data_IF_125258345209
#
_entry.id   IF_125258345209
#
_cell.length_a   1.000
_cell.length_b   1.000
_cell.length_c   1.000
_cell.angle_alpha   90.00
_cell.angle_beta   90.00
_cell.angle_gamma   90.00
#
_symmetry.space_group_name_H-M   'P 1'
#
loop_
_entity.id
_entity.type
_entity.pdbx_description
1 polymer ?
#
# COMPACT_ATOMS: atom_id res chain seq x y z
N UNK A 1 7.44 15.87 -27.50
CA UNK A 1 8.54 14.59 -27.29
C UNK A 1 7.39 14.67 -25.70
N UNK A 2 6.65 13.55 -25.23
CA UNK A 2 5.60 13.17 -24.30
C UNK A 2 6.84 12.66 -23.43
N UNK A 3 6.46 12.53 -21.95
CA UNK A 3 7.59 12.29 -21.06
C UNK A 3 7.75 11.21 -21.37
N UNK A 4 8.95 10.36 -21.43
CA UNK A 4 9.69 8.70 -21.40
C UNK A 4 8.51 7.69 -20.49
N UNK A 5 8.00 7.13 -20.78
CA UNK A 5 7.20 6.15 -20.36
C UNK A 5 7.89 5.32 -19.75
N UNK A 6 8.48 5.59 -18.92
CA UNK A 6 9.02 4.54 -17.41
C UNK A 6 8.03 4.19 -16.95
N UNK A 7 8.20 2.66 -16.63
CA UNK A 7 7.57 1.65 -16.39
C UNK A 7 7.13 2.38 -14.80
N UNK A 8 6.15 1.88 -14.47
CA UNK A 8 5.37 2.24 -13.01
C UNK A 8 6.41 1.74 -12.01
N UNK A 9 6.26 2.01 -10.53
CA UNK A 9 7.20 0.98 -9.68
C UNK A 9 6.54 0.50 -8.59
N UNK A 10 6.29 -0.59 -7.89
CA UNK A 10 5.90 -1.00 -7.05
C UNK A 10 6.48 -1.10 -5.77
N UNK A 11 5.89 -0.57 -4.33
CA UNK A 11 6.51 -0.54 -3.13
C UNK A 11 5.49 -1.31 -2.59
N UNK A 12 5.70 -1.95 -1.06
CA UNK A 12 4.58 -2.41 -0.18
C UNK A 12 4.87 -1.84 1.49
N UNK A 13 3.76 -1.69 1.52
CA UNK A 13 3.70 -1.15 3.35
C UNK A 13 3.13 -2.34 4.30
N UNK A 14 3.80 -2.99 4.96
CA UNK A 14 3.53 -4.08 5.35
C UNK A 14 2.94 -4.08 7.02
N UNK A 15 2.35 -5.13 7.62
CA UNK A 15 2.22 -4.98 8.86
C UNK A 15 0.70 -5.28 9.59
N UNK A 16 0.51 -5.73 10.69
CA UNK A 16 -0.33 -5.86 11.58
C UNK A 16 -1.27 -4.55 11.80
N UNK A 17 -2.69 -4.80 11.70
CA UNK A 17 -3.90 -4.06 11.86
C UNK A 17 -3.77 -3.09 13.23
N UNK A 18 -3.75 -2.08 12.94
CA UNK A 18 -3.39 -0.99 14.81
C UNK A 18 -2.03 -0.58 14.52
N UNK A 19 -0.88 -1.11 13.56
CA UNK A 19 0.79 -1.15 13.86
C UNK A 19 1.10 0.28 13.01
N UNK A 20 -0.07 1.47 12.73
CA UNK A 20 0.47 2.66 12.21
C UNK A 20 0.53 2.93 10.31
N UNK A 21 0.32 1.89 9.93
CA UNK A 21 0.79 1.72 8.32
C UNK A 21 0.27 3.02 7.47
N UNK A 22 -1.19 3.20 7.66
CA UNK A 22 -1.70 4.68 7.69
C UNK A 22 -1.08 5.64 7.93
N UNK A 23 -0.66 6.35 9.05
CA UNK A 23 0.07 7.37 9.82
C UNK A 23 1.19 7.27 9.07
N UNK A 24 2.04 6.05 8.92
CA UNK A 24 3.12 6.40 8.00
C UNK A 24 3.07 6.83 6.92
N UNK A 25 1.69 6.24 5.77
CA UNK A 25 1.83 6.66 4.46
C UNK A 25 1.16 8.37 4.32
N UNK A 26 0.52 8.64 5.35
CA UNK A 26 0.32 10.07 5.42
C UNK A 26 1.44 11.31 5.66
N UNK A 27 2.45 10.82 6.20
CA UNK A 27 3.59 11.29 6.20
C UNK A 27 4.58 11.47 4.79
N UNK A 28 4.42 9.61 4.63
CA UNK A 28 5.31 9.42 3.12
C UNK A 28 5.01 9.99 1.98
N UNK A 29 3.64 9.83 1.65
CA UNK A 29 2.99 10.71 0.65
C UNK A 29 3.07 11.86 0.31
N UNK A 30 3.46 12.78 1.34
CA UNK A 30 3.91 14.25 0.83
C UNK A 30 5.52 14.36 1.12
N UNK A 31 6.30 13.49 1.42
CA UNK A 31 7.45 13.46 1.37
C UNK A 31 8.24 13.04 -0.13
N UNK A 32 7.42 12.05 -0.67
CA UNK A 32 7.06 11.39 -2.31
C UNK A 32 7.38 12.60 -3.30
N UNK A 33 5.76 12.77 -3.07
CA UNK A 33 5.63 14.19 -4.13
C UNK A 33 6.46 15.38 -3.76
N UNK A 34 6.38 16.08 -2.66
CA UNK A 34 7.85 16.62 -2.39
C UNK A 34 9.06 16.49 -3.36
N UNK A 35 9.12 15.42 -3.26
CA UNK A 35 10.57 14.60 -4.44
C UNK A 35 10.06 14.97 -5.76
N UNK A 36 8.98 15.44 -6.20
CA UNK A 36 8.66 15.62 -7.52
C UNK A 36 7.90 14.21 -8.24
N UNK A 37 7.76 12.90 -7.21
CA UNK A 37 7.33 11.68 -7.71
C UNK A 37 5.75 11.97 -7.96
N UNK A 38 4.70 11.28 -9.17
CA UNK A 38 3.36 10.81 -9.01
C UNK A 38 3.21 9.99 -8.23
N UNK A 39 2.49 9.49 -7.28
CA UNK A 39 2.26 8.72 -6.46
C UNK A 39 1.01 8.18 -6.45
N UNK A 40 0.71 7.12 -6.41
CA UNK A 40 -0.78 6.48 -6.30
C UNK A 40 -0.80 5.18 -5.42
N UNK A 41 -2.07 5.11 -4.73
CA UNK A 41 -1.84 4.13 -3.87
C UNK A 41 -2.87 2.86 -3.99
N UNK A 42 -3.08 1.72 -3.88
CA UNK A 42 -3.93 0.57 -3.42
C UNK A 42 -3.71 -0.05 -2.25
N UNK A 43 -4.71 -0.06 -1.77
CA UNK A 43 -5.27 -0.31 -0.19
C UNK A 43 -6.25 -2.02 -0.30
N UNK A 44 -5.26 -2.93 0.21
CA UNK A 44 -6.03 -3.98 0.33
C UNK A 44 -6.97 -4.02 1.86
N UNK A 45 -8.12 -3.99 1.89
CA UNK A 45 -8.75 -4.30 3.24
C UNK A 45 -9.66 -5.63 3.04
N UNK A 46 -9.46 -6.42 4.48
CA UNK A 46 -10.49 -7.65 4.72
C UNK A 46 -11.56 -7.30 5.20
N UNK A 47 -11.97 -6.10 5.60
CA UNK A 47 -13.41 -5.25 5.91
C UNK A 47 -14.12 -5.12 4.56
N UNK A 48 -15.33 -5.05 4.65
CA UNK A 48 -16.61 -4.61 3.70
C UNK A 48 -15.55 -3.06 3.64
N UNK A 49 -15.83 -2.18 2.22
CA UNK A 49 -15.18 -0.87 2.12
C UNK A 49 -16.60 -0.25 1.29
N UNK A 50 -17.05 0.93 1.95
CA UNK A 50 -18.36 1.73 1.80
C UNK A 50 -17.52 2.75 1.36
N UNK A 51 -17.72 3.23 0.05
CA UNK A 51 -17.05 4.48 -0.17
C UNK A 51 -18.70 5.60 -0.14
N UNK A 52 -19.73 4.87 -0.87
CA UNK A 52 -20.51 5.64 -0.94
C UNK A 52 -21.50 5.63 0.37
N UNK A 53 -22.33 6.40 0.71
CA UNK A 53 -23.28 6.64 1.87
C UNK A 53 -24.63 5.89 1.55
N UNK A 54 -25.30 4.59 2.51
CA UNK A 54 -26.16 4.46 2.24
C UNK A 54 -27.36 5.31 2.32
N UNK A 55 -28.30 4.85 1.25
CA UNK A 55 -29.25 5.59 1.12
C UNK A 55 -29.34 6.66 -0.33
N UNK A 56 -28.07 6.98 -0.44
CA UNK A 56 -27.49 8.05 -1.64
C UNK A 56 -27.76 7.17 -3.08
N UNK A 57 -27.84 8.20 -4.48
CA UNK A 57 -28.23 7.26 -5.28
C UNK A 57 -27.78 6.54 -6.34
N UNK A 58 -25.90 6.65 -5.67
CA UNK A 58 -25.05 5.63 -6.18
C UNK A 58 -25.22 4.44 -5.37
N UNK A 59 -25.42 4.39 -3.81
CA UNK A 59 -25.64 3.05 -2.94
C UNK A 59 -26.62 2.57 -3.94
N UNK A 60 -27.89 3.28 -4.05
CA UNK A 60 -29.29 2.74 -4.08
C UNK A 60 -29.04 1.81 -5.49
N UNK A 61 -28.62 2.40 -6.59
CA UNK A 61 -27.99 1.88 -8.25
C UNK A 61 -26.52 0.70 -7.90
N UNK A 62 -26.31 0.87 -6.85
CA UNK A 62 -25.45 -0.49 -6.71
C UNK A 62 -26.05 -1.68 -6.18
N UNK A 63 -27.23 -1.71 -4.95
CA UNK A 63 -27.78 -2.26 -4.63
C UNK A 63 -29.31 -2.68 -5.90
N UNK A 64 -29.43 -1.95 -6.79
CA UNK A 64 -30.53 -2.23 -7.80
C UNK A 64 -29.57 -3.49 -8.69
N UNK A 65 -28.56 -3.42 -9.29
CA UNK A 65 -27.47 -3.90 -9.62
C UNK A 65 -26.56 -4.18 -10.49
N UNK A 66 -26.13 -2.58 -10.47
CA UNK A 66 -25.22 -2.16 -11.28
C UNK A 66 -24.11 -2.66 -11.02
N UNK A 67 -22.89 -3.05 -11.97
CA UNK A 67 -21.83 -4.12 -11.76
C UNK A 67 -20.65 -3.06 -11.15
N UNK A 68 -21.07 -1.71 -12.45
CA UNK A 68 -20.15 -0.68 -12.04
C UNK A 68 -20.82 0.33 -11.78
N UNK A 69 -20.33 1.36 -10.84
CA UNK A 69 -20.99 2.66 -10.84
C UNK A 69 -20.17 4.07 -10.81
N UNK A 70 -20.30 4.87 -12.04
CA UNK A 70 -19.17 6.15 -11.88
C UNK A 70 -19.90 6.94 -11.62
N UNK A 71 -18.94 7.53 -10.57
CA UNK A 71 -19.53 9.38 -9.67
C UNK A 71 -18.63 10.34 -10.29
N UNK A 72 -19.27 11.14 -10.71
CA UNK A 72 -18.29 12.18 -11.71
C UNK A 72 -18.80 13.32 -10.52
N UNK A 73 -17.64 14.21 -10.38
CA UNK A 73 -17.66 15.59 -9.38
C UNK A 73 -16.76 16.21 -10.07
N UNK A 74 -16.96 18.11 -9.83
CA UNK A 74 -16.21 19.09 -10.52
C UNK A 74 -14.03 18.59 -10.21
N UNK A 75 -14.81 17.79 -9.07
CA UNK A 75 -12.72 18.07 -8.41
C UNK A 75 -12.71 16.33 -8.74
N UNK A 76 -13.35 15.36 -8.75
CA UNK A 76 -13.01 14.35 -8.34
C UNK A 76 -13.84 13.23 -9.10
N UNK A 77 -13.63 12.17 -9.61
CA UNK A 77 -14.16 10.77 -9.70
C UNK A 77 -14.27 10.03 -9.16
N UNK A 78 -15.03 8.65 -8.72
CA UNK A 78 -14.66 7.44 -8.89
C UNK A 78 -15.54 6.36 -9.13
N UNK A 79 -14.92 5.15 -9.02
CA UNK A 79 -15.49 4.22 -10.09
C UNK A 79 -15.53 2.72 -8.85
N UNK A 80 -16.92 2.89 -8.58
CA UNK A 80 -17.03 1.29 -7.69
C UNK A 80 -17.45 0.28 -8.64
N UNK A 81 -16.62 -1.19 -8.35
CA UNK A 81 -16.83 -2.38 -8.92
C UNK A 81 -17.47 -3.43 -7.96
N UNK A 82 -18.33 -3.79 -8.07
CA UNK A 82 -19.06 -4.61 -7.23
C UNK A 82 -18.68 -6.23 -7.62
N UNK A 83 -17.61 -6.93 -6.70
CA UNK A 83 -17.66 -8.00 -7.56
C UNK A 83 -18.75 -8.72 -7.45
N UNK A 84 -19.87 -9.24 -6.96
CA UNK A 84 -21.00 -10.10 -6.91
C UNK A 84 -20.26 -11.39 -6.75
N UNK A 85 -19.49 -11.75 -5.77
CA UNK A 85 -19.13 -12.95 -5.76
C UNK A 85 -17.70 -13.71 -6.52
N UNK A 86 -17.49 -12.21 -7.48
CA UNK A 86 -16.53 -13.04 -8.24
C UNK A 86 -15.02 -13.13 -7.13
N UNK A 87 -13.51 -13.93 -7.71
CA UNK A 87 -12.74 -13.25 -6.92
C UNK A 87 -12.15 -11.73 -6.69
N UNK A 88 -12.05 -11.85 -5.84
CA UNK A 88 -10.54 -10.92 -5.49
C UNK A 88 -9.69 -10.56 -7.02
N UNK A 89 -9.83 -8.78 -7.22
CA UNK A 89 -9.03 -9.08 -8.28
C UNK A 89 -7.24 -9.12 -8.42
N UNK A 90 -6.43 -9.12 -8.95
CA UNK A 90 -4.77 -9.45 -8.86
C UNK A 90 -4.29 -7.91 -8.57
N UNK A 91 -3.20 -7.77 -7.75
CA UNK A 91 -2.35 -6.97 -8.15
C UNK A 91 -2.26 -5.94 -9.23
N UNK A 92 -1.44 -6.96 -10.21
CA UNK A 92 -1.21 -6.46 -11.76
C UNK A 92 -2.92 -6.10 -12.28
N UNK A 93 -3.93 -6.51 -12.06
CA UNK A 93 -5.12 -5.98 -12.83
C UNK A 93 -4.95 -4.41 -11.89
N UNK A 94 -5.39 -4.69 -10.77
CA UNK A 94 -5.77 -3.26 -9.66
C UNK A 94 -4.79 -2.14 -10.87
N UNK A 95 -3.37 -2.31 -11.05
CA UNK A 95 -2.30 -1.64 -10.88
C UNK A 95 -2.92 -0.86 -12.94
N UNK A 96 -2.78 -1.87 -13.31
CA UNK A 96 -3.47 -1.48 -14.76
C UNK A 96 -4.72 -1.18 -14.54
N UNK A 97 -5.15 -0.54 -13.73
CA UNK A 97 -6.72 0.36 -13.70
C UNK A 97 -6.25 1.92 -13.21
N UNK A 98 -5.36 1.90 -12.71
CA UNK A 98 -4.38 3.61 -12.65
C UNK A 98 -4.15 3.94 -13.68
N UNK A 99 -4.06 5.36 -13.36
CA UNK A 99 -3.16 6.44 -14.44
C UNK A 99 -1.96 5.89 -14.70
N UNK A 100 -0.89 6.35 -15.20
CA UNK A 100 0.16 6.20 -15.46
C UNK A 100 1.11 6.83 -14.23
N UNK A 101 1.82 6.33 -13.60
CA UNK A 101 2.36 6.98 -12.39
C UNK A 101 3.87 6.78 -12.05
N UNK A 102 4.74 7.50 -11.28
CA UNK A 102 5.90 7.07 -10.93
C UNK A 102 6.15 5.72 -9.89
N UNK A 103 5.11 6.16 -8.93
CA UNK A 103 5.08 4.83 -8.01
C UNK A 103 3.51 4.19 -7.47
N UNK A 104 3.78 3.00 -7.55
CA UNK A 104 2.51 2.53 -6.30
C UNK A 104 2.70 2.38 -4.99
N UNK A 105 1.94 2.70 -4.56
CA UNK A 105 2.18 2.37 -2.67
C UNK A 105 1.07 1.30 -2.53
N UNK A 106 1.53 0.02 -2.28
CA UNK A 106 0.50 -1.24 -1.73
C UNK A 106 0.73 -1.63 -0.41
N UNK A 107 -0.62 -0.83 0.08
CA UNK A 107 -1.04 -1.58 1.79
C UNK A 107 -1.81 -2.79 1.77
N UNK A 108 -1.38 -3.93 2.41
CA UNK A 108 -2.02 -5.06 2.54
C UNK A 108 -2.02 -6.22 1.92
N UNK A 109 -1.13 -6.44 0.50
CA UNK A 109 -1.45 -7.12 -0.12
C UNK A 109 -0.29 -8.51 0.33
N UNK A 110 -0.70 -9.39 1.22
CA UNK A 110 0.43 -10.41 1.71
C UNK A 110 1.14 -11.03 0.55
N UNK A 111 0.67 -12.40 -0.15
CA UNK A 111 1.34 -12.67 -0.52
C UNK A 111 2.11 -11.99 -2.00
N UNK A 112 2.26 -11.04 -2.29
CA UNK A 112 3.30 -10.06 -3.33
C UNK A 112 4.48 -10.12 -3.16
N UNK A 113 5.38 -10.55 -4.52
CA UNK A 113 6.59 -10.98 -4.32
C UNK A 113 7.53 -9.47 -4.39
N UNK A 114 7.08 -7.98 -4.85
CA UNK A 114 7.59 -6.85 -4.40
C UNK A 114 8.10 -6.47 -3.24
N UNK A 115 9.50 -5.35 -3.13
CA UNK A 115 9.94 -4.93 -1.65
C UNK A 115 8.47 -4.32 -1.11
N UNK A 116 9.28 -4.51 0.05
CA UNK A 116 7.82 -4.29 1.15
C UNK A 116 9.28 -3.19 2.58
N UNK A 117 8.67 -2.48 2.95
CA UNK A 117 8.65 -2.26 4.60
C UNK A 117 7.50 -2.67 5.90
N UNK A 118 8.04 -3.05 6.26
CA UNK A 118 6.78 -3.29 8.03
C UNK A 118 6.74 -2.12 8.74
N UNK A 119 5.81 -2.25 9.19
CA UNK A 119 5.79 -1.25 10.34
C UNK A 119 5.38 -2.23 11.28
N UNK A 120 6.18 -2.04 12.64
CA UNK A 120 5.77 -3.10 13.45
C UNK A 120 6.06 -1.89 14.76
N UNK A 121 5.27 -2.28 15.95
CA UNK A 121 5.52 -1.66 17.41
C UNK A 121 5.64 -2.80 18.30
N UNK A 122 6.26 -2.78 19.39
CA UNK A 122 6.63 -3.51 20.32
C UNK A 122 5.40 -3.66 21.30
N UNK A 123 4.48 -2.50 21.43
CA UNK A 123 4.10 -2.60 22.85
C UNK A 123 2.46 -3.30 22.29
N UNK A 124 2.37 -3.51 20.90
CA UNK A 124 1.03 -4.27 20.55
C UNK A 124 1.40 -5.74 20.83
N UNK A 125 2.19 -6.54 21.03
CA UNK A 125 2.78 -7.93 21.21
C UNK A 125 2.67 -9.00 20.31
N UNK A 126 2.66 -8.39 19.42
CA UNK A 126 2.64 -8.78 17.83
C UNK A 126 3.98 -9.25 17.77
N UNK A 127 4.40 -10.59 16.92
CA UNK A 127 6.12 -10.98 16.22
C UNK A 127 5.77 -10.65 14.97
N UNK A 128 6.96 -10.12 14.87
CA UNK A 128 7.11 -9.31 13.14
C UNK A 128 6.57 -10.51 12.07
N UNK A 129 6.24 -9.43 10.75
CA UNK A 129 5.70 -10.63 9.55
C UNK A 129 6.67 -11.24 9.20
N UNK A 130 8.03 -10.39 9.53
CA UNK A 130 9.47 -10.75 8.77
C UNK A 130 10.10 -12.28 9.51
N UNK A 131 10.67 -13.17 9.21
CA UNK A 131 10.66 -13.41 7.88
C UNK A 131 10.02 -14.08 6.98
N UNK A 132 8.31 -14.38 7.27
CA UNK A 132 7.44 -15.12 7.15
C UNK A 132 6.83 -14.39 5.50
N UNK A 133 6.72 -13.07 5.56
CA UNK A 133 6.28 -12.62 4.21
C UNK A 133 7.31 -12.28 2.96
N UNK A 134 7.22 -12.92 1.51
CA UNK A 134 7.66 -12.50 1.31
C UNK A 134 8.57 -10.65 0.70
N UNK A 135 9.46 -10.47 0.17
CA UNK A 135 9.40 -9.29 -0.07
C UNK A 135 9.72 -8.32 1.04
N UNK A 136 9.65 -8.48 2.28
CA UNK A 136 9.75 -7.67 3.25
C UNK A 136 11.53 -7.57 3.73
N UNK A 137 11.98 -6.52 3.15
CA UNK A 137 13.36 -6.18 3.25
C UNK A 137 13.41 -4.68 4.43
N UNK A 138 12.74 -4.45 4.94
CA UNK A 138 13.19 -3.82 6.03
C UNK A 138 11.86 -3.21 7.23
N UNK A 139 12.18 -2.84 8.43
CA UNK A 139 11.15 -3.04 9.80
C UNK A 139 11.19 -1.54 9.89
N UNK A 140 10.36 -0.53 10.14
CA UNK A 140 9.97 0.35 10.77
C UNK A 140 8.97 0.55 12.24
N UNK A 141 10.09 0.68 12.88
CA UNK A 141 9.63 1.04 14.33
C UNK A 141 10.02 1.90 14.90
N UNK A 142 8.97 1.92 16.52
CA UNK A 142 9.39 2.78 17.36
C UNK A 142 10.05 2.27 18.79
N UNK A 143 10.43 0.99 18.77
CA UNK A 143 10.94 0.30 19.00
C UNK A 143 13.15 0.57 19.06
N UNK A 144 13.79 0.90 20.02
CA UNK A 144 15.58 0.79 19.87
C UNK A 144 16.03 -0.48 19.30
N UNK A 145 15.68 -1.79 19.98
CA UNK A 145 16.11 -2.98 19.54
C UNK A 145 15.28 -4.05 18.31
N UNK A 146 15.98 -4.18 17.06
CA UNK A 146 15.67 -4.37 16.08
C UNK A 146 15.24 -6.26 17.06
N UNK A 147 14.02 -6.85 17.31
CA UNK A 147 13.62 -8.08 17.37
C UNK A 147 14.05 -9.35 16.60
N UNK A 148 14.19 -8.75 15.32
CA UNK A 148 14.64 -9.92 14.10
C UNK A 148 15.64 -10.84 14.61
N UNK A 149 15.60 -11.93 15.28
CA UNK A 149 16.14 -13.12 15.33
C UNK A 149 16.75 -13.71 14.36
N UNK A 150 18.79 -13.95 13.45
CA UNK A 150 18.98 -14.11 13.25
C UNK A 150 18.93 -15.70 12.51
N UNK A 151 18.57 -16.59 13.45
CA UNK A 151 18.15 -17.65 13.68
C UNK A 151 18.25 -18.42 12.41
N UNK A 152 18.11 -18.45 11.21
CA UNK A 152 17.92 -18.95 10.12
C UNK A 152 18.73 -18.63 8.75
N UNK A 153 19.81 -18.24 9.21
CA UNK A 153 21.10 -17.60 8.03
C UNK A 153 20.29 -16.52 6.79
N UNK A 154 19.03 -16.11 7.38
CA UNK A 154 18.44 -15.26 6.31
C UNK A 154 19.06 -13.34 6.68
N UNK A 155 19.58 -12.69 6.17
CA UNK A 155 19.84 -11.34 6.03
C UNK A 155 19.04 -10.72 7.00
N UNK A 156 19.58 -10.49 7.94
CA UNK A 156 18.51 -9.02 8.60
C UNK A 156 17.83 -8.20 8.16
N UNK A 157 16.22 -7.71 8.28
CA UNK A 157 15.94 -6.50 7.09
C UNK A 157 16.59 -5.27 7.84
N UNK A 158 16.50 -4.66 6.82
CA UNK A 158 16.42 -2.86 7.32
C UNK A 158 16.20 -2.82 8.32
N UNK A 159 17.08 -1.91 9.18
CA UNK A 159 15.90 -0.92 10.61
C UNK A 159 15.86 0.51 10.59
N UNK A 160 14.13 0.60 10.54
CA UNK A 160 14.16 2.22 10.84
C UNK A 160 13.74 2.65 11.53
N UNK A 161 14.15 4.06 12.36
CA UNK A 161 12.88 4.60 13.21
C UNK A 161 11.54 5.01 12.21
N UNK A 162 10.77 4.44 13.02
CA UNK A 162 9.13 4.91 12.33
C UNK A 162 9.19 6.37 12.32
N UNK A 163 9.59 7.19 13.00
CA UNK A 163 9.69 8.92 12.71
C UNK A 163 10.23 9.38 11.94
N UNK A 164 11.34 8.70 10.84
CA UNK A 164 12.55 8.85 10.11
C UNK A 164 11.44 8.95 8.78
N UNK A 165 10.98 9.56 8.11
CA UNK A 165 9.95 9.12 6.78
C UNK A 165 10.80 9.81 5.95
N UNK A 166 11.93 10.74 6.00
CA UNK A 166 13.04 10.73 4.98
C UNK A 166 13.69 8.91 4.72
N UNK A 167 14.23 8.84 5.84
CA UNK A 167 15.33 7.31 5.58
C UNK A 167 14.35 6.42 4.67
N UNK A 168 12.85 6.39 5.21
CA UNK A 168 11.41 5.33 4.68
C UNK A 168 11.60 5.78 3.17
N UNK A 169 11.31 6.62 3.03
CA UNK A 169 11.29 7.69 1.56
C UNK A 169 12.84 7.04 0.42
N UNK A 170 13.76 7.46 0.85
CA UNK A 170 15.25 6.90 0.69
C UNK A 170 15.21 5.41 0.34
N UNK A 171 14.53 4.29 1.02
CA UNK A 171 14.50 3.32 0.86
C UNK A 171 13.35 2.81 -0.10
N UNK A 172 12.32 3.66 -0.25
CA UNK A 172 11.42 3.14 -1.16
C UNK A 172 11.62 3.21 -2.12
N UNK A 173 12.38 4.51 -2.58
CA UNK A 173 12.83 4.81 -3.79
C UNK A 173 13.90 4.00 -4.46
N UNK A 174 14.98 3.38 -3.82
CA UNK A 174 15.83 2.78 -4.04
C UNK A 174 15.35 1.38 -4.47
N UNK A 175 14.63 0.90 -3.62
CA UNK A 175 14.40 -0.82 -4.24
C UNK A 175 12.91 -0.91 -4.93
N UNK A 176 12.07 -0.02 -4.85
CA UNK A 176 10.53 0.30 -5.55
C UNK A 176 11.06 -0.97 -7.09
N UNK A 177 10.25 -1.45 -7.43
CA UNK A 177 10.10 -2.97 -8.04
C UNK A 177 9.44 -2.33 -9.74
N UNK A 178 9.82 -2.19 -10.66
CA UNK A 178 9.12 -1.82 -12.20
C UNK A 178 8.19 -3.25 -12.25
N UNK A 179 7.13 -2.74 -12.71
CA UNK A 179 6.09 -3.36 -13.34
C UNK A 179 5.94 -3.42 -14.23
#
# INVERSE_FOLDING_TARGET
MGPDNEAMKVFGIAGHSGMGKTTLLERLVPELTGRGLSVSLIKHSHKSIDIDRPGKDSYRLREAGCSEVVLLGNERWALMHELRGAPEPSLDYLIGRLQPCDLVLVEGFKEGHFPKIEVWRAELGRQTLWPQWPGILGIASDATDNPADPQRGQPLPLWFDLTDTRAIADCVVAHAMAV
#
